data_IF_775742010747
#
_entry.id   IF_775742010747
#
_cell.length_a   1.000
_cell.length_b   1.000
_cell.length_c   1.000
_cell.angle_alpha   90.00
_cell.angle_beta   90.00
_cell.angle_gamma   90.00
#
_symmetry.space_group_name_H-M   'P 1'
#
loop_
_entity.id
_entity.type
_entity.pdbx_description
1 polymer ?
#
# COMPACT_ATOMS: atom_id res chain seq x y z
N UNK A 1 -12.58 -13.86 -5.24
CA UNK A 1 -11.51 -13.86 -4.90
C UNK A 1 -10.38 -13.65 -6.61
N UNK A 2 -10.96 -13.35 -7.67
CA UNK A 2 -10.36 -12.67 -8.57
C UNK A 2 -8.70 -13.11 -8.40
N UNK A 3 -8.38 -11.80 -7.81
CA UNK A 3 -7.15 -11.09 -7.65
C UNK A 3 -6.47 -12.29 -6.61
N UNK A 4 -6.59 -12.70 -5.49
CA UNK A 4 -5.63 -13.36 -4.90
C UNK A 4 -5.75 -14.96 -5.43
N UNK A 5 -6.20 -14.95 -6.65
CA UNK A 5 -6.54 -16.66 -7.31
C UNK A 5 -5.41 -15.98 -8.48
N UNK A 6 -5.04 -15.05 -9.16
CA UNK A 6 -4.71 -14.62 -9.93
C UNK A 6 -3.08 -13.91 -9.46
N UNK A 7 -2.76 -13.90 -8.28
CA UNK A 7 -1.54 -13.69 -7.56
C UNK A 7 -1.13 -15.18 -7.08
N UNK A 8 -1.88 -16.15 -6.61
CA UNK A 8 -1.27 -17.60 -6.78
C UNK A 8 -0.61 -18.17 -8.01
N UNK A 9 -1.46 -18.15 -9.06
CA UNK A 9 -0.81 -19.06 -10.47
C UNK A 9 -0.29 -17.80 -10.75
N UNK A 10 0.83 -16.63 -10.45
CA UNK A 10 1.99 -15.82 -10.94
C UNK A 10 1.08 -15.11 -12.16
N UNK A 11 -0.25 -14.79 -12.24
CA UNK A 11 -0.50 -13.82 -12.98
C UNK A 11 -0.54 -12.34 -12.43
N UNK A 12 0.27 -11.67 -12.42
CA UNK A 12 0.54 -10.62 -11.18
C UNK A 12 -0.18 -9.09 -12.51
N UNK A 13 0.26 -8.94 -13.77
CA UNK A 13 -0.23 -8.12 -14.71
C UNK A 13 -1.73 -8.10 -14.68
N UNK A 14 -2.55 -9.47 -14.72
CA UNK A 14 -3.60 -9.46 -14.64
C UNK A 14 -4.19 -9.37 -13.42
N UNK A 15 -4.09 -9.60 -12.63
CA UNK A 15 -4.13 -9.29 -10.43
C UNK A 15 -4.48 -7.50 -10.81
N UNK A 16 -3.18 -6.64 -11.08
CA UNK A 16 -3.10 -5.56 -10.78
C UNK A 16 -4.20 -4.88 -11.76
N UNK A 17 -4.59 -5.11 -12.83
CA UNK A 17 -5.66 -4.77 -13.70
C UNK A 17 -6.61 -4.68 -12.70
N UNK A 18 -6.79 -6.41 -12.60
CA UNK A 18 -8.15 -6.37 -12.28
C UNK A 18 -8.51 -5.43 -10.94
N UNK A 19 -7.14 -5.19 -9.97
CA UNK A 19 -7.42 -4.22 -8.92
C UNK A 19 -7.68 -2.81 -9.46
N UNK A 20 -6.96 -2.33 -10.70
CA UNK A 20 -7.08 -0.95 -11.40
C UNK A 20 -8.72 -0.97 -11.91
N UNK A 21 -9.13 -2.26 -12.26
CA UNK A 21 -10.67 -2.02 -12.49
C UNK A 21 -11.56 -1.51 -11.36
N UNK A 22 -11.20 -1.73 -10.32
CA UNK A 22 -11.72 -1.79 -9.19
C UNK A 22 -11.46 -0.49 -8.53
N UNK A 23 -10.82 0.14 -9.06
CA UNK A 23 -10.09 1.61 -8.35
C UNK A 23 -11.38 2.16 -9.46
N UNK A 24 -11.07 2.20 -10.55
CA UNK A 24 -12.53 3.25 -11.47
C UNK A 24 -13.54 2.45 -11.45
N UNK A 25 -14.27 2.02 -10.79
CA UNK A 25 -15.37 1.58 -10.30
C UNK A 25 -15.82 2.03 -8.93
N UNK A 26 -14.90 2.65 -7.68
CA UNK A 26 -14.27 3.11 -6.89
C UNK A 26 -15.04 4.71 -7.24
N UNK A 27 -14.04 5.41 -8.51
CA UNK A 27 -13.79 6.49 -8.50
C UNK A 27 -15.54 7.08 -9.32
N UNK A 28 -15.40 6.10 -9.89
CA UNK A 28 -17.30 6.69 -10.19
C UNK A 28 -18.32 6.51 -9.30
N UNK A 29 -18.44 5.58 -8.40
CA UNK A 29 -19.22 6.43 -7.14
C UNK A 29 -18.88 7.22 -6.54
N UNK A 30 -17.67 8.10 -5.90
CA UNK A 30 -17.33 8.87 -6.07
C UNK A 30 -17.80 10.26 -6.75
N UNK A 31 -17.94 10.10 -7.80
CA UNK A 31 -18.66 10.99 -8.82
C UNK A 31 -19.95 11.04 -8.87
N UNK A 32 -20.48 10.14 -9.01
CA UNK A 32 -22.45 9.53 -9.12
C UNK A 32 -22.95 9.96 -7.96
N UNK A 33 -21.87 9.56 -6.46
CA UNK A 33 -23.11 9.95 -5.26
C UNK A 33 -22.53 11.63 -5.18
N UNK A 34 -21.66 11.75 -5.43
CA UNK A 34 -20.86 13.38 -4.92
C UNK A 34 -21.31 13.82 -3.55
N UNK A 35 -20.40 13.26 -2.74
CA UNK A 35 -20.41 13.01 -0.76
C UNK A 35 -19.98 14.92 -0.88
N UNK A 36 -19.15 15.58 -1.53
CA UNK A 36 -18.57 16.82 -1.10
C UNK A 36 -19.89 17.56 -1.36
N UNK A 37 -21.06 17.57 -2.08
CA UNK A 37 -22.27 18.67 -2.41
C UNK A 37 -23.28 18.19 -1.33
N UNK A 38 -23.32 17.30 -0.69
CA UNK A 38 -23.89 17.06 0.48
C UNK A 38 -23.30 17.62 2.03
N UNK A 39 -24.28 18.82 1.96
CA UNK A 39 -24.06 19.78 3.43
C UNK A 39 -25.09 19.70 4.40
N UNK A 40 -26.20 19.42 4.00
CA UNK A 40 -27.63 19.49 4.53
C UNK A 40 -27.49 18.90 5.81
N UNK A 41 -28.57 19.06 6.77
CA UNK A 41 -28.55 18.55 8.10
C UNK A 41 -29.12 17.08 7.77
N UNK A 42 -30.32 16.92 7.10
CA UNK A 42 -31.04 15.22 6.94
C UNK A 42 -30.23 14.62 5.79
N UNK A 43 -28.98 15.44 4.98
CA UNK A 43 -28.67 14.69 4.56
C UNK A 43 -27.28 13.73 4.94
N UNK A 44 -27.20 13.89 6.32
CA UNK A 44 -25.97 13.85 6.85
C UNK A 44 -25.84 11.99 7.31
N UNK A 45 -26.80 11.30 7.36
CA UNK A 45 -27.04 10.02 7.43
C UNK A 45 -26.35 9.08 5.79
N UNK A 46 -27.42 9.99 4.88
CA UNK A 46 -26.45 9.73 3.74
C UNK A 46 -24.62 9.75 3.37
N UNK A 47 -24.67 11.14 3.42
CA UNK A 47 -22.78 11.69 3.42
C UNK A 47 -22.42 10.04 4.00
N UNK A 48 -22.74 10.03 6.01
CA UNK A 48 -21.89 8.84 6.21
C UNK A 48 -22.54 7.31 5.76
N UNK A 49 -22.79 7.25 5.36
CA UNK A 49 -23.26 5.68 4.38
C UNK A 49 -22.07 5.92 3.33
N UNK A 50 -21.79 6.83 2.32
CA UNK A 50 -21.14 6.81 1.49
C UNK A 50 -19.69 6.90 1.57
N UNK A 51 -19.50 7.49 2.88
CA UNK A 51 -17.89 8.19 3.58
C UNK A 51 -17.75 6.80 3.84
N UNK A 52 -18.41 6.06 4.58
CA UNK A 52 -18.11 4.74 6.13
C UNK A 52 -17.91 3.62 3.73
N UNK A 53 -19.15 3.27 3.26
CA UNK A 53 -18.54 2.45 2.01
C UNK A 53 -17.49 2.86 1.17
N UNK A 54 -16.99 4.34 1.14
CA UNK A 54 -15.29 4.48 0.60
C UNK A 54 -14.38 4.24 1.63
N UNK A 55 -14.40 4.16 2.71
CA UNK A 55 -13.04 4.15 3.46
C UNK A 55 -13.62 2.41 3.23
N UNK A 56 -14.41 1.59 3.55
CA UNK A 56 -14.30 0.06 3.33
C UNK A 56 -13.81 0.04 1.81
N UNK A 57 -14.03 0.76 0.73
CA UNK A 57 -13.59 0.18 -0.57
C UNK A 57 -12.14 0.80 -0.34
N UNK A 58 -11.38 1.71 0.35
CA UNK A 58 -10.37 1.90 -0.04
C UNK A 58 -9.28 0.88 0.77
N UNK A 59 -9.84 0.57 2.01
CA UNK A 59 -9.29 -0.50 2.45
C UNK A 59 -9.09 -1.86 2.08
N UNK A 60 -10.34 -2.42 1.33
CA UNK A 60 -10.34 -3.57 0.44
C UNK A 60 -9.43 -2.97 -0.71
N UNK A 61 -9.76 -2.40 -1.13
CA UNK A 61 -8.59 -1.85 -2.34
C UNK A 61 -7.09 -1.83 -1.91
N UNK A 62 -6.48 -1.44 -0.83
CA UNK A 62 -5.28 -1.31 -0.07
C UNK A 62 -4.66 -2.81 -0.29
N UNK A 63 -5.64 -3.61 0.53
CA UNK A 63 -5.00 -5.47 0.76
C UNK A 63 -4.71 -5.73 -0.15
N UNK A 64 -5.78 -5.54 -1.35
CA UNK A 64 -5.54 -6.08 -3.03
C UNK A 64 -4.00 -5.51 -3.31
N UNK A 65 -3.57 -4.54 -3.03
CA UNK A 65 -2.21 -3.90 -3.66
C UNK A 65 -1.12 -3.87 -2.63
N UNK A 66 -1.17 -4.29 -1.65
CA UNK A 66 -0.22 -4.81 -0.54
C UNK A 66 0.98 -5.28 -1.31
N UNK A 67 0.70 -6.52 -2.13
CA UNK A 67 1.49 -7.63 -2.54
C UNK A 67 2.22 -6.72 -3.46
N UNK A 68 2.50 -5.59 -4.27
CA UNK A 68 2.40 -4.32 -5.43
C UNK A 68 3.33 -3.35 -4.64
N UNK A 69 3.04 -3.03 -3.63
CA UNK A 69 2.72 -1.35 -2.89
C UNK A 69 3.39 -1.62 -1.39
N UNK A 70 3.90 -2.30 -0.66
CA UNK A 70 3.69 -2.46 0.40
C UNK A 70 3.84 -1.16 1.36
N UNK A 71 5.13 -0.30 0.95
CA UNK A 71 5.19 0.68 1.52
C UNK A 71 4.12 1.44 1.51
N UNK A 72 3.10 1.85 0.47
CA UNK A 72 1.89 3.09 -0.01
C UNK A 72 0.85 2.51 0.91
N UNK A 73 0.56 0.79 1.21
CA UNK A 73 -0.48 0.09 1.51
C UNK A 73 -0.17 0.48 3.36
N UNK A 74 0.83 0.78 3.78
CA UNK A 74 1.35 0.64 5.07
C UNK A 74 0.70 2.69 5.26
N UNK A 75 1.28 3.52 4.37
CA UNK A 75 1.09 4.61 4.51
C UNK A 75 -0.38 5.46 4.08
N UNK A 76 -1.27 4.32 3.21
CA UNK A 76 -2.77 4.70 3.58
C UNK A 76 -3.20 4.00 4.36
N UNK A 77 -2.60 2.94 5.34
CA UNK A 77 -3.34 2.86 6.28
C UNK A 77 -3.09 4.10 7.53
N UNK A 78 -2.20 4.39 7.59
CA UNK A 78 -1.93 5.57 8.38
C UNK A 78 -2.91 6.63 8.07
N UNK A 79 -3.20 6.61 6.86
CA UNK A 79 -4.12 7.91 6.37
C UNK A 79 -5.41 7.83 6.91
N UNK A 80 -5.73 6.51 7.00
CA UNK A 80 -7.35 5.99 7.60
C UNK A 80 -7.64 5.56 8.83
N UNK A 81 -6.14 6.37 9.55
CA UNK A 81 -6.20 6.23 11.40
C UNK A 81 -5.60 4.61 11.70
N UNK A 82 -4.95 3.96 10.96
CA UNK A 82 -4.37 2.77 11.38
C UNK A 82 -2.76 2.83 11.73
N UNK A 83 -2.27 1.71 12.14
CA UNK A 83 -0.99 1.58 12.40
C UNK A 83 0.02 1.41 11.51
N UNK A 84 -0.05 1.33 10.42
CA UNK A 84 0.43 1.66 9.23
C UNK A 84 1.38 0.25 9.12
N UNK A 85 0.54 -1.14 10.01
CA UNK A 85 1.36 -2.38 9.79
C UNK A 85 0.63 -3.26 8.90
N UNK A 86 -0.09 -2.86 8.13
CA UNK A 86 -0.70 -3.96 7.36
C UNK A 86 0.12 -4.73 6.16
N UNK A 87 1.62 -4.35 5.94
CA UNK A 87 1.91 -5.22 4.99
C UNK A 87 3.49 -5.10 5.75
N UNK A 88 3.83 -6.73 5.24
CA UNK A 88 4.98 -6.71 6.27
C UNK A 88 6.69 -6.00 5.80
N UNK A 89 7.15 -5.53 6.22
CA UNK A 89 8.17 -4.69 5.56
C UNK A 89 9.86 -5.36 5.33
N UNK A 90 9.99 -5.86 4.30
CA UNK A 90 11.76 -6.42 4.30
C UNK A 90 12.46 -5.56 5.06
N UNK A 91 13.48 -6.80 5.61
CA UNK A 91 14.34 -6.18 6.81
C UNK A 91 15.67 -6.38 5.56
N UNK A 92 17.29 -5.78 5.87
CA UNK A 92 18.10 -5.85 5.36
C UNK A 92 18.95 -5.94 6.28
N UNK A 93 19.52 -7.72 5.96
CA UNK A 93 20.59 -7.61 7.18
C UNK A 93 21.98 -8.82 6.96
N UNK A 94 23.08 -7.92 6.95
CA UNK A 94 24.36 -8.56 6.58
C UNK A 94 24.91 -9.80 7.41
N UNK A 95 25.17 -10.59 6.62
CA UNK A 95 25.41 -12.47 6.69
C UNK A 95 26.89 -12.63 6.34
N UNK A 96 27.76 -12.75 7.19
CA UNK A 96 29.38 -13.33 7.13
C UNK A 96 29.06 -14.10 6.43
N UNK A 97 29.66 -14.36 4.95
CA UNK A 97 29.95 -15.43 3.78
C UNK A 97 31.34 -16.28 4.72
N UNK A 98 30.43 -17.56 4.90
CA UNK A 98 31.36 -18.87 5.39
C UNK A 98 32.51 -19.01 4.70
N UNK A 99 32.62 -19.33 2.94
CA UNK A 99 33.06 -19.66 2.25
C UNK A 99 34.24 -18.76 1.96
N UNK A 100 33.68 -17.45 1.63
CA UNK A 100 34.60 -16.83 1.16
C UNK A 100 35.36 -15.54 2.05
N UNK A 101 36.16 -15.15 2.00
CA UNK A 101 36.80 -14.01 2.82
C UNK A 101 37.56 -13.14 1.77
N UNK A 102 37.77 -11.83 2.31
CA UNK A 102 38.47 -10.61 1.35
C UNK A 102 40.25 -10.63 1.77
N UNK A 103 40.28 -10.10 1.20
CA UNK A 103 41.96 -10.45 0.49
C UNK A 103 42.91 -10.37 1.53
N UNK A 104 42.54 -9.53 2.70
CA UNK A 104 42.96 -9.20 4.21
C UNK A 104 42.80 -10.50 4.95
N UNK A 105 42.12 -11.07 4.76
CA UNK A 105 41.28 -12.01 5.46
C UNK A 105 40.45 -11.79 6.29
N UNK A 106 39.66 -11.01 6.74
CA UNK A 106 38.54 -10.67 6.95
C UNK A 106 37.03 -10.90 6.79
N UNK A 107 36.12 -11.33 7.56
CA UNK A 107 35.26 -12.19 6.86
C UNK A 107 34.21 -10.93 5.88
N UNK A 108 33.97 -11.81 4.79
CA UNK A 108 33.31 -10.99 3.64
C UNK A 108 31.71 -10.69 4.26
N UNK A 109 31.36 -9.89 4.15
CA UNK A 109 29.65 -10.12 4.26
C UNK A 109 28.51 -9.93 2.98
N UNK A 110 27.41 -9.89 2.87
CA UNK A 110 26.73 -10.00 1.78
C UNK A 110 25.20 -9.49 2.71
N UNK A 111 24.53 -8.56 1.88
CA UNK A 111 23.00 -8.19 2.19
C UNK A 111 21.98 -9.56 1.61
N UNK A 112 21.33 -9.79 3.02
CA UNK A 112 20.25 -10.81 3.02
C UNK A 112 18.72 -10.42 3.18
N UNK A 113 17.85 -10.14 2.26
CA UNK A 113 16.33 -9.79 2.75
C UNK A 113 15.53 -10.81 4.10
N UNK A 114 15.61 -10.49 5.07
CA UNK A 114 15.07 -10.96 5.96
C UNK A 114 13.54 -10.39 6.38
N UNK A 115 12.45 -11.42 7.45
CA UNK A 115 11.14 -10.94 7.57
C UNK A 115 10.38 -12.07 7.91
N UNK A 116 9.42 -11.80 8.80
CA UNK A 116 8.43 -12.63 9.01
C UNK A 116 7.48 -12.03 8.36
N UNK A 117 7.11 -13.04 7.16
CA UNK A 117 5.99 -12.74 6.88
C UNK A 117 4.91 -13.72 6.81
N UNK A 118 4.99 -15.15 8.15
CA UNK A 118 4.34 -15.73 8.10
C UNK A 118 3.04 -14.80 9.35
N UNK A 119 3.14 -14.40 10.11
CA UNK A 119 1.93 -13.20 10.82
C UNK A 119 1.24 -12.26 9.83
N UNK A 120 2.02 -12.20 8.51
CA UNK A 120 0.61 -11.19 7.77
C UNK A 120 0.41 -12.06 6.33
N UNK A 121 0.13 -13.37 6.74
CA UNK A 121 -0.48 -14.33 5.38
C UNK A 121 -1.95 -14.30 5.48
N UNK A 122 -2.65 -12.97 6.05
CA UNK A 122 -4.03 -13.51 5.51
C UNK A 122 -4.19 -12.88 4.35
N UNK A 123 -5.22 -13.13 3.54
CA UNK A 123 -5.51 -12.49 2.67
C UNK A 123 -7.56 -12.31 3.05
N UNK A 124 -7.61 -11.22 3.81
CA UNK A 124 -8.64 -11.00 4.87
C UNK A 124 -9.40 -9.88 4.51
N UNK A 125 -10.87 -9.75 4.56
CA UNK A 125 -10.97 -7.93 4.67
C UNK A 125 -10.81 -7.57 6.29
N UNK A 126 -10.80 -6.83 5.81
CA UNK A 126 -10.77 -5.60 7.29
C UNK A 126 -11.39 -5.02 7.34
N UNK A 127 -12.44 -5.13 8.18
CA UNK A 127 -13.66 -3.91 8.46
C UNK A 127 -13.13 -2.78 9.03
N UNK A 128 -13.15 -1.67 7.84
CA UNK A 128 -13.55 -0.59 9.01
C UNK A 128 -14.19 -0.14 10.21
N UNK A 129 -13.07 0.07 11.21
CA UNK A 129 -13.26 0.74 12.51
C UNK A 129 -14.47 1.61 12.47
N UNK A 130 -15.60 1.79 13.13
CA UNK A 130 -16.26 3.35 13.78
C UNK A 130 -15.58 3.91 14.86
N UNK A 131 -15.66 4.97 14.63
CA UNK A 131 -15.46 5.69 15.57
C UNK A 131 -14.10 6.08 15.84
N UNK A 132 -12.78 5.54 15.35
CA UNK A 132 -11.35 5.85 14.60
C UNK A 132 -11.39 7.30 14.23
N UNK A 133 -10.52 8.04 15.06
CA UNK A 133 -10.13 8.93 14.24
C UNK A 133 -9.13 9.15 13.16
N UNK A 134 -9.51 9.56 12.01
CA UNK A 134 -9.36 10.03 11.20
C UNK A 134 -7.82 11.40 10.77
N UNK A 135 -6.57 10.79 11.19
CA UNK A 135 -5.79 11.92 10.88
C UNK A 135 -5.86 13.30 9.58
N UNK A 136 -5.09 13.87 9.96
CA UNK A 136 -5.10 14.90 8.66
C UNK A 136 -4.82 14.87 7.38
N UNK A 137 -5.78 14.74 6.26
CA UNK A 137 -5.10 14.11 5.14
C UNK A 137 -3.94 14.49 4.66
N UNK A 138 -3.01 13.78 3.92
CA UNK A 138 -1.51 14.06 3.43
C UNK A 138 -1.75 13.27 2.18
N UNK A 139 -1.34 13.71 1.53
CA UNK A 139 -0.79 12.84 -0.51
C UNK A 139 0.14 11.71 0.56
N UNK A 140 -0.13 10.44 -0.30
CA UNK A 140 0.42 9.20 0.14
C UNK A 140 1.35 9.65 -1.29
N UNK A 141 1.16 9.75 -2.30
CA UNK A 141 2.18 9.94 -3.50
C UNK A 141 2.40 11.34 -3.75
N UNK A 142 3.81 11.92 -3.64
CA UNK A 142 4.23 13.04 -4.34
C UNK A 142 3.80 13.34 -5.84
N UNK A 143 3.76 14.19 -6.76
CA UNK A 143 4.11 14.43 -7.74
C UNK A 143 5.76 14.94 -7.61
N UNK A 144 6.39 14.29 -9.23
CA UNK A 144 7.45 13.92 -9.31
C UNK A 144 7.93 15.66 -10.07
N UNK A 145 8.72 16.13 -9.49
CA UNK A 145 9.39 17.19 -10.45
C UNK A 145 10.37 16.84 -11.70
N UNK A 146 10.07 17.92 -12.55
CA UNK A 146 10.78 17.86 -13.82
C UNK A 146 12.52 17.49 -13.61
N UNK A 147 12.89 18.02 -12.71
CA UNK A 147 14.48 18.13 -12.34
C UNK A 147 14.85 16.92 -11.72
N UNK A 148 14.26 15.96 -11.48
CA UNK A 148 14.13 14.23 -10.60
C UNK A 148 15.29 13.36 -11.24
N UNK A 149 14.68 13.75 -12.56
CA UNK A 149 15.63 13.00 -13.78
C UNK A 149 16.99 13.06 -13.42
N UNK A 150 17.41 14.16 -13.68
CA UNK A 150 18.70 14.87 -13.12
C UNK A 150 19.39 14.86 -12.54
N UNK A 151 18.66 14.95 -10.98
CA UNK A 151 19.00 14.10 -9.36
C UNK A 151 19.50 13.06 -9.71
N UNK A 152 18.77 12.35 -10.04
CA UNK A 152 18.86 10.78 -9.83
C UNK A 152 20.16 10.22 -10.84
N UNK A 153 19.90 11.07 -11.87
CA UNK A 153 21.37 10.78 -13.13
C UNK A 153 22.69 11.07 -12.27
N UNK A 154 22.52 12.26 -11.67
CA UNK A 154 23.45 12.39 -11.07
C UNK A 154 23.98 11.76 -9.77
N UNK A 155 23.07 11.27 -9.11
CA UNK A 155 23.29 10.35 -7.96
C UNK A 155 23.77 8.60 -8.24
N UNK A 156 23.27 8.41 -9.78
CA UNK A 156 23.63 7.46 -10.24
C UNK A 156 25.00 7.12 -10.72
N UNK A 157 25.79 8.38 -10.97
CA UNK A 157 27.41 9.22 -11.37
C UNK A 157 28.07 8.59 -9.79
N UNK A 158 28.10 8.66 -8.93
CA UNK A 158 28.51 8.55 -7.64
C UNK A 158 28.83 7.38 -7.13
#
# INVERSE_FOLDING_TARGET
>A
DEVGGLIRTHHQKAALAAVMKLVGEANKYVTDTAPFKLKAPEERDRLATILWTLAQVVTDLNTMLTPFLPHSANEVDLVLGGDGQVAPMPRIEEVEDLDLRNRDGSARTYPILTGDYQGYATWERHPVLLGRLVPAPRPVFRKLDEGIVEEELERAQH
#
